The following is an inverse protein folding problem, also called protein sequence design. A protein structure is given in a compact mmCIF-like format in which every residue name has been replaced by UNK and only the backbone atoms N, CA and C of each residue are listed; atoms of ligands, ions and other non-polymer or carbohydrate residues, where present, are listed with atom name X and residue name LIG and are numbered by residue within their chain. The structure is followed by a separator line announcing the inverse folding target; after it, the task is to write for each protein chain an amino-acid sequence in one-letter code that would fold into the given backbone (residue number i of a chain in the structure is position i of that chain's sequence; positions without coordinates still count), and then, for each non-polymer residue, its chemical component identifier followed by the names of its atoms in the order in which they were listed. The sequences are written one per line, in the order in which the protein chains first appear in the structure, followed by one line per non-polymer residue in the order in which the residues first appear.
data_IF_750663638293
#
_entry.id   IF_750663638293
#
_cell.length_a   1.000
_cell.length_b   1.000
_cell.length_c   1.000
_cell.angle_alpha   90.00
_cell.angle_beta   90.00
_cell.angle_gamma   90.00
#
_symmetry.space_group_name_H-M   'P 1'
#
loop_
_entity.id
_entity.type
_entity.pdbx_description
1 polymer ?
#
# COMPACT_ATOMS: atom_id res chain seq x y z
N UNK A 1 -6.59 17.50 3.33
CA UNK A 1 -6.72 16.61 1.82
C UNK A 1 -7.92 15.47 1.70
N UNK A 2 -8.40 15.11 0.82
CA UNK A 2 -9.92 14.09 0.30
C UNK A 2 -9.69 13.31 0.97
N UNK A 3 -8.65 12.48 0.89
CA UNK A 3 -8.07 11.30 1.60
C UNK A 3 -7.66 11.07 2.60
N UNK A 4 -7.70 12.06 3.74
CA UNK A 4 -8.03 11.88 4.98
C UNK A 4 -9.46 11.59 5.97
N UNK A 5 -10.35 12.72 4.84
CA UNK A 5 -11.78 12.74 5.02
C UNK A 5 -12.19 11.26 4.69
N UNK A 6 -11.98 10.59 3.51
CA UNK A 6 -11.55 8.86 2.93
C UNK A 6 -11.44 8.09 3.74
N UNK A 7 -10.21 7.93 4.71
CA UNK A 7 -9.81 7.07 5.20
C UNK A 7 -10.71 6.77 6.69
N UNK A 8 -11.05 7.89 7.29
CA UNK A 8 -12.08 7.76 8.81
C UNK A 8 -13.21 7.34 8.29
N UNK A 9 -14.15 7.60 7.09
CA UNK A 9 -15.07 7.32 6.61
C UNK A 9 -15.12 5.50 6.21
N UNK A 10 -14.44 5.18 5.87
CA UNK A 10 -14.12 4.07 4.82
C UNK A 10 -13.80 3.44 6.68
N UNK A 11 -12.87 3.51 7.56
CA UNK A 11 -12.16 2.69 8.94
C UNK A 11 -13.49 2.82 9.76
N UNK A 12 -14.38 3.18 9.34
CA UNK A 12 -16.11 3.40 10.53
C UNK A 12 -16.81 2.24 9.51
N UNK A 13 -16.83 2.39 8.39
CA UNK A 13 -17.68 1.15 7.55
C UNK A 13 -17.30 -0.22 7.57
N UNK A 14 -15.67 -0.29 7.58
CA UNK A 14 -15.04 -1.69 7.57
C UNK A 14 -14.97 -2.33 8.92
N UNK A 15 -15.41 -3.42 9.22
CA UNK A 15 -15.38 -4.28 10.68
C UNK A 15 -13.91 -4.74 10.66
N UNK A 16 -13.12 -4.22 11.90
CA UNK A 16 -12.01 -4.63 12.22
C UNK A 16 -11.59 -6.40 12.20
N UNK A 17 -10.51 -6.68 11.53
CA UNK A 17 -10.21 -7.91 11.60
C UNK A 17 -9.64 -8.58 13.05
N UNK A 18 -9.17 -7.77 13.90
CA UNK A 18 -9.19 -7.93 14.94
C UNK A 18 -9.76 -9.09 15.55
N UNK A 19 -10.30 -8.99 15.26
CA UNK A 19 -11.77 -9.61 16.21
C UNK A 19 -12.43 -11.03 15.47
N UNK A 20 -11.86 -11.25 14.30
CA UNK A 20 -11.55 -12.62 13.39
C UNK A 20 -10.70 -13.35 14.27
N UNK A 21 -10.59 -14.50 14.58
CA UNK A 21 -9.98 -15.87 15.03
C UNK A 21 -9.08 -16.17 14.01
N UNK A 22 -9.23 -16.02 12.70
CA UNK A 22 -8.03 -16.44 11.86
C UNK A 22 -6.68 -15.33 11.75
N UNK A 23 -7.12 -14.73 12.27
CA UNK A 23 -6.02 -13.45 12.37
C UNK A 23 -5.38 -12.90 13.66
N UNK A 24 -5.72 -13.54 14.60
CA UNK A 24 -4.94 -13.30 16.13
C UNK A 24 -3.51 -14.19 16.27
N UNK A 25 -3.04 -15.25 15.74
CA UNK A 25 -1.96 -16.17 15.50
C UNK A 25 -0.64 -15.21 15.31
N UNK A 26 -1.27 -14.80 14.16
CA UNK A 26 0.34 -14.42 13.62
C UNK A 26 -0.10 -12.33 13.22
N UNK A 27 1.26 -11.59 13.23
CA UNK A 27 1.24 -10.52 12.73
C UNK A 27 1.00 -11.02 10.73
N UNK A 28 0.38 -9.59 10.68
CA UNK A 28 -0.41 -9.70 9.33
C UNK A 28 0.72 -8.73 8.27
N UNK A 29 1.08 -8.89 7.37
CA UNK A 29 1.94 -8.42 5.80
C UNK A 29 0.59 -8.38 4.97
N UNK A 30 0.90 -7.22 4.98
CA UNK A 30 -0.85 -6.87 3.66
C UNK A 30 0.04 -7.11 2.26
N UNK A 31 -0.56 -7.37 1.45
CA UNK A 31 -0.30 -6.95 0.00
C UNK A 31 -1.34 -6.30 -0.59
N UNK A 32 -0.97 -5.41 -1.23
CA UNK A 32 -1.78 -4.15 -2.36
C UNK A 32 -1.42 -4.13 -3.38
N UNK A 33 -1.69 -5.42 -4.36
CA UNK A 33 -0.72 -5.61 -5.54
C UNK A 33 -1.23 -4.15 -6.60
N UNK A 34 -2.18 -3.58 -6.73
CA UNK A 34 -2.56 -2.55 -7.59
C UNK A 34 -4.16 -2.91 -7.71
N UNK A 35 -4.65 -2.13 -8.52
CA UNK A 35 -6.41 -2.28 -8.78
C UNK A 35 -6.75 -2.63 -10.57
N UNK A 36 -5.52 -2.92 -11.28
CA UNK A 36 -5.29 -3.43 -12.28
C UNK A 36 -5.50 -4.62 -12.60
N UNK A 37 -5.50 -5.69 -13.74
CA UNK A 37 -5.42 -6.71 -13.99
C UNK A 37 -3.19 -7.03 -14.28
N UNK A 38 -2.98 -5.94 -15.38
CA UNK A 38 -1.55 -5.65 -15.39
C UNK A 38 -0.73 -5.82 -14.44
N UNK A 39 -0.96 -4.63 -13.60
CA UNK A 39 -0.31 -4.55 -12.38
C UNK A 39 -0.46 -5.32 -11.04
N UNK A 40 -1.48 -6.26 -10.81
CA UNK A 40 -1.40 -7.41 -10.39
C UNK A 40 -0.82 -8.80 -10.83
N UNK A 41 -0.65 -8.89 -12.25
CA UNK A 41 -0.70 -9.61 -12.86
C UNK A 41 1.34 -10.04 -12.78
N UNK A 42 1.84 -8.86 -13.14
CA UNK A 42 3.56 -8.39 -12.78
C UNK A 42 3.78 -8.39 -11.40
N UNK A 43 3.25 -7.44 -10.50
CA UNK A 43 3.65 -6.79 -9.22
C UNK A 43 3.83 -8.24 -8.06
N UNK A 44 2.49 -8.82 -7.85
CA UNK A 44 1.77 -9.79 -6.66
C UNK A 44 2.94 -11.14 -7.24
N UNK A 45 3.04 -11.97 -8.11
CA UNK A 45 4.23 -12.96 -7.85
C UNK A 45 5.41 -12.64 -7.24
N UNK A 46 5.80 -11.30 -7.70
CA UNK A 46 7.60 -10.71 -6.70
C UNK A 46 7.09 -10.64 -5.57
N UNK A 47 5.63 -10.25 -4.62
CA UNK A 47 5.43 -9.45 -3.58
C UNK A 47 4.96 -11.40 -2.44
N UNK A 48 4.27 -11.89 -3.37
CA UNK A 48 4.13 -13.26 -3.02
C UNK A 48 5.50 -14.09 -2.27
N UNK A 49 6.01 -13.94 -3.29
CA UNK A 49 7.57 -14.75 -3.28
C UNK A 49 8.52 -14.08 -2.51
N UNK A 50 8.58 -13.17 -1.93
CA UNK A 50 9.40 -12.43 -0.76
C UNK A 50 8.50 -12.89 0.44
N UNK A 51 7.35 -12.53 0.29
CA UNK A 51 6.26 -12.71 1.68
C UNK A 51 6.37 -14.26 2.50
N UNK A 52 6.52 -15.15 1.11
CA UNK A 52 6.00 -16.56 2.01
C UNK A 52 7.66 -17.05 2.14
N UNK A 53 8.54 -16.40 2.23
CA UNK A 53 10.34 -16.66 2.73
C UNK A 53 9.84 -16.25 4.43
N UNK A 54 8.71 -15.76 4.61
CA UNK A 54 8.50 -14.97 6.09
C UNK A 54 7.37 -15.72 6.71
N UNK A 55 7.64 -16.78 7.77
CA UNK A 55 6.53 -17.64 7.75
C UNK A 55 5.96 -17.08 9.50
N UNK A 56 6.86 -16.55 9.98
CA UNK A 56 5.81 -15.96 11.06
C UNK A 56 4.65 -14.80 10.69
N UNK A 57 4.73 -14.70 9.35
CA UNK A 57 3.43 -13.28 9.27
C UNK A 57 1.89 -14.58 8.46
N UNK A 58 0.94 -13.73 8.27
CA UNK A 58 0.18 -14.24 7.66
C UNK A 58 0.01 -13.47 6.69
N UNK A 59 -0.09 -13.94 5.75
CA UNK A 59 -0.10 -12.94 4.28
C UNK A 59 -1.28 -12.78 3.87
N UNK A 60 -1.72 -11.42 3.91
CA UNK A 60 -2.96 -10.72 3.56
C UNK A 60 -3.29 -10.26 2.16
N UNK A 61 -3.81 -10.56 1.27
CA UNK A 61 -4.26 -9.78 0.12
C UNK A 61 -5.22 -8.74 -0.01
N UNK A 62 -5.33 -7.54 -0.57
CA UNK A 62 -6.09 -6.64 -0.69
C UNK A 62 -6.41 -6.59 -1.90
N UNK A 63 -7.41 -7.62 -2.28
CA UNK A 63 -8.43 -7.53 -2.96
C UNK A 63 -9.74 -6.59 -3.73
N UNK A 64 -9.31 -6.32 -5.13
CA UNK A 64 -10.73 -4.94 -5.77
C UNK A 64 -11.63 -6.07 -6.37
N UNK A 65 -12.74 -5.53 -6.18
CA UNK A 65 -14.42 -6.21 -6.42
C UNK A 65 -14.40 -6.24 -7.85
N UNK A 66 -14.03 -5.73 -8.97
CA UNK A 66 -14.61 -6.09 -9.88
C UNK A 66 -13.26 -6.99 -10.69
N UNK A 67 -12.11 -7.39 -9.88
CA UNK A 67 -10.97 -8.39 -10.37
C UNK A 67 -11.36 -9.95 -9.80
N UNK A 68 -11.40 -11.10 -11.09
CA UNK A 68 -11.98 -11.96 -10.51
C UNK A 68 -10.84 -12.99 -9.84
N UNK A 69 -10.98 -13.63 -8.83
CA UNK A 69 -9.69 -14.48 -8.62
C UNK A 69 -9.02 -15.27 -8.96
N UNK A 70 -9.11 -15.53 -10.60
CA UNK A 70 -8.18 -16.19 -11.13
C UNK A 70 -7.18 -15.46 -11.51
N UNK A 71 -7.18 -13.44 -11.73
CA UNK A 71 -6.33 -12.96 -11.96
C UNK A 71 -5.41 -13.01 -10.50
N UNK A 72 -5.75 -13.09 -9.25
CA UNK A 72 -4.95 -13.19 -8.33
C UNK A 72 -4.20 -14.74 -8.36
N UNK A 73 -4.62 -16.01 -8.60
CA UNK A 73 -4.34 -17.05 -8.83
C UNK A 73 -3.08 -16.89 -9.68
N UNK A 74 -3.85 -16.71 -10.56
CA UNK A 74 -2.46 -16.32 -11.70
C UNK A 74 -0.87 -15.61 -11.25
N UNK A 75 -1.49 -14.64 -10.62
CA UNK A 75 0.02 -13.62 -9.60
C UNK A 75 0.03 -14.88 -8.72
N UNK A 76 0.10 -15.92 -8.48
CA UNK A 76 0.22 -16.85 -7.34
C UNK A 76 -0.34 -16.78 -5.85
N UNK A 77 -1.48 -16.27 -6.23
CA UNK A 77 -2.39 -16.30 -4.61
C UNK A 77 -2.39 -18.08 -4.61
N UNK A 78 -2.74 -18.29 -3.56
CA UNK A 78 -3.11 -19.76 -3.30
C UNK A 78 -3.57 -19.82 -1.89
N UNK A 79 -5.45 -19.90 -1.77
CA UNK A 79 -6.45 -20.03 -0.65
C UNK A 79 -5.73 -20.76 0.64
N UNK A 80 -4.31 -21.97 0.40
CA UNK A 80 -3.90 -22.68 1.46
C UNK A 80 -2.87 -22.00 2.42
N UNK A 81 -2.33 -20.73 1.51
CA UNK A 81 -1.36 -19.95 2.18
C UNK A 81 -1.64 -18.48 2.42
N UNK A 82 -2.51 -18.03 1.61
CA UNK A 82 -2.77 -16.48 2.06
C UNK A 82 -4.29 -16.07 2.23
N UNK A 83 -4.54 -15.25 2.79
CA UNK A 83 -6.07 -15.07 2.68
C UNK A 83 -5.77 -13.42 1.58
N UNK A 84 -7.40 -13.63 0.73
CA UNK A 84 -7.61 -12.69 -0.19
C UNK A 84 -9.16 -12.16 0.29
N UNK A 85 -9.08 -10.83 0.46
CA UNK A 85 -10.00 -10.41 1.10
C UNK A 85 -10.51 -8.70 -0.06
N UNK A 86 -11.61 -9.04 -0.61
CA UNK A 86 -12.00 -8.00 -1.25
C UNK A 86 -12.78 -6.27 -0.35
N UNK A 87 -12.52 -5.08 -0.68
CA UNK A 87 -13.21 -4.19 -0.11
C UNK A 87 -12.50 -3.84 1.20
N UNK A 88 -11.54 -4.77 1.87
CA UNK A 88 -10.98 -4.45 2.81
C UNK A 88 -9.76 -3.59 3.46
N UNK A 89 -9.63 -2.79 2.11
CA UNK A 89 -7.88 -2.19 2.47
C UNK A 89 -7.70 -1.34 3.53
N UNK A 90 -8.35 -1.06 4.21
CA UNK A 90 -8.35 0.19 5.56
C UNK A 90 -7.92 -0.96 6.56
N UNK A 91 -9.25 -1.76 6.37
CA UNK A 91 -8.88 -2.62 7.87
C UNK A 91 -7.45 -3.60 7.51
N UNK A 92 -6.89 -3.92 6.44
CA UNK A 92 -6.06 -4.93 6.27
C UNK A 92 -4.78 -3.62 6.58
N UNK A 93 -4.51 -2.68 6.29
CA UNK A 93 -3.24 -1.86 6.31
C UNK A 93 -3.37 -1.23 8.02
N UNK A 94 -5.10 -1.43 8.47
CA UNK A 94 -4.90 -1.00 10.07
C UNK A 94 -3.90 -1.58 10.89
N UNK A 95 -4.31 -3.31 10.78
CA UNK A 95 -4.17 -4.56 11.32
C UNK A 95 -2.79 -4.92 10.91
N UNK A 96 -1.85 -4.36 9.76
CA UNK A 96 -0.81 -5.38 9.44
C UNK A 96 -0.02 -4.52 10.12
N UNK A 97 1.00 -5.40 10.22
CA UNK A 97 2.46 -5.23 10.82
C UNK A 97 3.72 -4.28 9.82
N UNK A 98 3.38 -4.51 8.98
CA UNK A 98 4.43 -4.13 7.05
C UNK A 98 3.43 -4.49 6.11
N UNK A 99 3.51 -3.47 4.88
CA UNK A 99 2.46 -3.40 3.86
C UNK A 99 3.84 -3.53 2.36
N UNK A 100 3.12 -4.16 1.74
CA UNK A 100 4.09 -4.34 0.00
C UNK A 100 2.39 -3.55 -0.32
N UNK A 101 3.11 -2.21 -1.21
CA UNK A 101 2.44 -1.61 -2.29
C UNK A 101 2.65 -1.76 -2.92
N UNK A 102 1.46 -1.33 -4.36
CA UNK A 102 1.69 -1.04 -5.41
C UNK A 102 1.34 0.11 -5.58
N UNK A 103 2.65 0.74 -6.84
CA UNK A 103 2.83 2.47 -6.82
C UNK A 103 1.48 2.99 -7.05
N UNK A 104 0.61 3.84 -6.30
CA UNK A 104 -0.14 4.59 -6.47
C UNK A 104 -1.00 5.24 -5.30
N UNK A 105 -2.21 5.80 -5.18
CA UNK A 105 -2.93 6.18 -3.86
C UNK A 105 -3.05 5.95 -2.73
N UNK A 106 -2.63 4.48 -2.75
CA UNK A 106 -3.05 3.25 -1.89
C UNK A 106 -1.65 3.33 -1.03
N UNK A 107 -0.49 3.97 -1.66
CA UNK A 107 0.86 4.29 -1.03
C UNK A 107 0.69 5.81 0.23
N UNK A 108 -0.21 6.39 0.16
CA UNK A 108 -1.00 7.48 0.87
C UNK A 108 -1.75 6.93 1.78
N UNK A 109 -2.29 5.85 1.55
CA UNK A 109 -3.42 5.47 2.49
C UNK A 109 -2.84 4.52 3.72
N UNK A 110 -2.13 4.17 3.31
CA UNK A 110 -0.43 3.03 4.26
C UNK A 110 -0.27 4.06 4.98
N UNK A 111 0.12 5.30 4.85
CA UNK A 111 0.92 6.23 5.03
C UNK A 111 -0.21 7.02 6.36
N UNK A 112 -0.95 7.44 5.58
CA UNK A 112 -2.53 8.08 7.14
C UNK A 112 -2.61 6.87 8.35
N UNK A 113 -2.66 5.83 7.79
CA UNK A 113 -3.36 4.49 8.48
C UNK A 113 -1.99 3.81 9.46
N UNK A 114 -0.59 4.41 9.28
CA UNK A 114 0.65 4.82 9.87
C UNK A 114 1.26 3.43 9.76
N UNK A 115 1.23 2.78 8.71
CA UNK A 115 1.12 0.81 8.03
C UNK A 115 3.15 1.40 7.54
N UNK A 116 4.33 0.76 8.10
CA UNK A 116 5.36 0.54 7.31
C UNK A 116 4.92 -0.03 6.28
N UNK A 117 5.58 0.77 5.02
CA UNK A 117 5.78 -0.08 3.81
C UNK A 117 6.99 -0.31 2.60
N UNK A 118 7.12 -1.08 1.94
CA UNK A 118 7.97 -1.21 0.80
C UNK A 118 6.85 -0.57 -0.72
N UNK A 119 7.53 0.06 -1.34
CA UNK A 119 6.60 0.40 -3.01
C UNK A 119 7.38 -0.35 -3.84
N UNK A 120 6.29 -1.30 -4.69
CA UNK A 120 6.34 -1.90 -5.79
C UNK A 120 5.98 -1.26 -7.10
N UNK A 121 6.88 -1.12 -8.14
CA UNK A 121 6.40 -0.62 -9.34
C UNK A 121 6.78 -1.36 -10.86
N UNK A 122 5.94 -2.22 -11.61
CA UNK A 122 6.03 -2.82 -12.85
C UNK A 122 5.09 -2.57 -14.15
N UNK A 123 5.81 -1.26 -14.76
CA UNK A 123 4.84 -0.75 -15.83
C UNK A 123 5.24 -1.60 -17.08
N UNK A 124 4.83 -0.42 -18.37
CA UNK A 124 5.35 -0.80 -19.38
C UNK A 124 6.53 -0.09 -19.59
N UNK A 125 7.81 -0.30 -19.94
CA UNK A 125 8.78 0.08 -19.92
C UNK A 125 9.03 1.00 -20.66
N UNK A 126 8.46 1.20 -21.94
CA UNK A 126 8.29 2.35 -22.91
C UNK A 126 7.69 3.09 -22.08
N UNK A 127 6.59 3.01 -21.66
CA UNK A 127 5.94 4.44 -20.68
C UNK A 127 6.47 4.87 -19.49
N UNK A 128 7.03 4.11 -18.71
CA UNK A 128 7.99 3.88 -17.75
C UNK A 128 9.58 5.14 -18.40
N UNK A 129 9.84 4.74 -19.62
CA UNK A 129 10.92 5.50 -20.17
C UNK A 129 10.55 6.92 -20.53
N UNK A 130 9.30 6.79 -21.13
CA UNK A 130 8.67 8.49 -21.82
C UNK A 130 8.76 9.15 -20.52
N UNK A 131 7.90 8.66 -19.21
CA UNK A 131 7.76 9.61 -18.22
C UNK A 131 8.75 10.22 -17.55
N UNK A 132 9.91 9.36 -17.59
CA UNK A 132 10.73 9.59 -16.82
C UNK A 132 11.87 10.53 -17.81
N UNK A 133 11.62 10.38 -18.45
CA UNK A 133 12.27 11.43 -19.46
C UNK A 133 11.68 13.20 -19.58
N UNK A 134 10.31 12.79 -19.55
CA UNK A 134 9.22 14.06 -19.58
C UNK A 134 9.41 14.75 -18.39
N UNK A 135 9.44 13.96 -16.67
CA UNK A 135 9.21 14.30 -15.98
C UNK A 135 10.63 13.94 -14.75
N UNK A 136 11.24 15.14 -13.76
CA UNK A 136 12.70 14.62 -13.53
C UNK A 136 11.88 14.75 -12.25
N UNK A 137 10.90 13.76 -11.81
CA UNK A 137 10.74 13.01 -10.77
C UNK A 137 11.75 12.52 -10.11
N UNK A 138 11.80 12.61 -8.79
CA UNK A 138 13.25 11.47 -8.30
C UNK A 138 12.27 10.06 -7.61
N UNK A 139 11.38 10.29 -7.18
CA UNK A 139 9.97 9.39 -6.52
C UNK A 139 9.18 9.04 -7.53
N UNK A 140 8.24 7.96 -7.32
CA UNK A 140 7.50 7.12 -8.05
C UNK A 140 5.64 7.35 -7.12
N UNK A 141 6.24 7.15 -5.85
CA UNK A 141 5.21 7.23 -4.85
C UNK A 141 4.38 8.44 -4.23
N UNK A 142 3.54 8.40 -3.79
CA UNK A 142 2.89 9.98 -3.52
C UNK A 142 3.39 10.15 -2.54
N UNK A 143 3.75 9.16 -1.30
CA UNK A 143 4.48 9.41 -0.51
C UNK A 143 5.90 10.13 0.06
N UNK A 144 6.52 9.55 -0.99
CA UNK A 144 7.62 10.47 -1.39
C UNK A 144 8.05 11.57 -2.15
N UNK A 145 7.09 11.77 -2.81
CA UNK A 145 6.76 12.57 -3.84
C UNK A 145 6.43 13.38 -2.86
N UNK A 146 5.40 13.24 -1.74
CA UNK A 146 4.99 14.72 -0.97
C UNK A 146 5.86 15.00 0.14
N UNK A 147 6.83 13.96 0.67
CA UNK A 147 7.66 14.48 1.90
C UNK A 147 8.99 14.99 0.70
N UNK A 148 9.04 14.97 -0.18
CA UNK A 148 10.81 15.40 -1.28
C UNK A 148 11.85 14.18 -0.85
N UNK A 149 11.69 13.33 -0.48
CA UNK A 149 12.54 12.36 0.07
C UNK A 149 12.16 11.36 0.08
N UNK A 150 13.14 10.11 0.25
CA UNK A 150 12.73 8.52 0.51
C UNK A 150 12.51 8.45 1.91
N UNK A 151 11.01 8.41 2.29
CA UNK A 151 10.47 7.87 3.41
C UNK A 151 10.16 6.68 3.19
N UNK A 152 10.05 6.02 2.12
CA UNK A 152 9.45 4.69 1.67
C UNK A 152 10.61 3.79 1.16
N UNK A 153 11.17 2.38 1.05
CA UNK A 153 11.81 2.29 0.25
C UNK A 153 11.24 2.32 -1.42
N UNK A 154 11.15 1.91 -3.26
CA UNK A 154 11.07 2.07 -4.06
C UNK A 154 11.73 1.04 -4.98
N UNK A 155 11.18 -0.29 -5.20
CA UNK A 155 11.49 -1.07 -6.44
C UNK A 155 10.80 -1.02 -7.47
N UNK A 156 11.66 -0.62 -8.42
CA UNK A 156 10.75 -0.40 -9.57
C UNK A 156 11.56 -0.75 -10.98
N UNK A 157 10.11 -1.74 -11.82
CA UNK A 157 10.62 -2.43 -12.78
C UNK A 157 11.95 -3.29 -12.28
N UNK A 158 13.30 -3.23 -13.33
CA UNK A 158 13.75 -4.56 -12.67
C UNK A 158 14.27 -4.80 -11.57
N UNK A 159 14.45 -3.11 -10.90
CA UNK A 159 14.90 -3.60 -9.17
C UNK A 159 13.86 -4.17 -8.33
N UNK A 160 12.61 -4.10 -8.95
CA UNK A 160 11.68 -5.15 -8.04
C UNK A 160 11.86 -6.66 -8.20
N UNK A 161 12.67 -7.12 -7.03
CA UNK A 161 12.60 -8.82 -7.09
C UNK A 161 12.25 -8.94 -5.38
N UNK A 162 11.70 -10.49 -5.94
CA UNK A 162 11.80 -10.82 -4.63
C UNK A 162 12.83 -11.10 -3.33
N UNK A 163 14.09 -11.10 -3.76
CA UNK A 163 15.47 -10.62 -2.91
C UNK A 163 15.51 -9.35 -2.00
N UNK A 164 15.25 -8.02 -3.38
CA UNK A 164 15.19 -6.92 -2.77
C UNK A 164 14.05 -6.47 -1.70
N UNK A 165 13.03 -6.76 -2.05
CA UNK A 165 11.76 -7.05 -0.87
C UNK A 165 11.95 -7.78 -0.14
N UNK A 166 12.47 -9.12 0.48
CA UNK A 166 12.58 -9.94 1.05
C UNK A 166 13.81 -9.07 2.20
N UNK A 167 14.64 -8.39 1.64
CA UNK A 167 15.69 -7.71 2.54
C UNK A 167 15.20 -6.26 3.16
N UNK A 168 14.29 -5.50 2.32
CA UNK A 168 13.63 -4.21 2.77
C UNK A 168 12.14 -5.14 4.03
N UNK A 169 11.35 -6.10 3.60
CA UNK A 169 11.19 -6.34 4.95
C UNK A 169 11.58 -7.05 6.05
N UNK A 170 12.82 -7.25 5.79
CA UNK A 170 13.29 -7.69 6.62
C UNK A 170 14.27 -6.41 7.35
N UNK A 171 14.35 -5.52 7.16
CA UNK A 171 15.11 -4.05 7.55
C UNK A 171 13.65 -3.51 8.38
N UNK A 172 12.15 -3.65 7.56
CA UNK A 172 11.50 -3.12 8.14
C UNK A 172 10.88 -3.78 9.59
N UNK A 173 11.38 -4.79 9.60
CA UNK A 173 10.29 -6.04 10.47
C UNK A 173 11.57 -5.58 11.68
N UNK A 174 12.62 -6.18 11.85
CA UNK A 174 13.50 -6.60 12.76
C UNK A 174 14.49 -5.46 13.27
N UNK A 175 14.29 -4.19 12.64
CA UNK A 175 15.05 -2.75 12.79
C UNK A 175 14.16 -1.73 12.86
N UNK A 176 14.95 -0.59 13.37
CA UNK A 176 14.39 0.64 13.47
C UNK A 176 13.48 1.37 12.39
N UNK A 177 13.78 0.83 10.80
CA UNK A 177 13.15 1.48 9.94
C UNK A 177 11.81 1.46 10.26
N UNK A 178 10.79 0.69 10.55
CA UNK A 178 9.87 0.99 10.94
C UNK A 178 9.19 2.13 11.34
N UNK A 179 10.01 2.50 12.41
CA UNK A 179 9.66 3.66 13.70
C UNK A 179 10.04 5.38 12.98
N UNK A 180 11.63 4.69 12.13
CA UNK A 180 11.59 6.02 11.37
C UNK A 180 10.34 6.18 10.09
N UNK A 181 10.04 5.39 9.14
CA UNK A 181 9.01 5.49 8.49
C UNK A 181 7.69 6.37 9.49
N UNK A 182 7.22 5.74 10.47
CA UNK A 182 6.33 6.41 11.26
C UNK A 182 6.16 7.51 11.30
N UNK A 183 7.44 7.62 11.90
CA UNK A 183 7.94 9.24 12.33
C UNK A 183 7.75 10.19 10.82
N UNK A 184 8.24 9.93 10.01
CA UNK A 184 7.83 10.57 8.64
C UNK A 184 6.44 10.58 8.08
N UNK A 185 6.26 9.58 8.52
CA UNK A 185 4.40 9.62 8.21
C UNK A 185 3.52 10.28 8.97
N UNK A 186 4.05 10.37 10.11
CA UNK A 186 3.65 11.83 11.19
C UNK A 186 3.36 13.11 10.12
N UNK A 187 4.57 13.32 9.91
CA UNK A 187 5.15 14.79 9.19
C UNK A 187 4.17 14.54 8.04
N UNK A 188 3.98 13.78 6.72
CA UNK A 188 3.18 13.87 6.00
C UNK A 188 1.49 14.21 6.27
N UNK A 189 1.20 13.73 7.62
CA UNK A 189 -0.45 13.69 7.93
C UNK A 189 -0.36 15.46 8.31
N UNK A 190 0.46 15.83 9.08
CA UNK A 190 0.32 17.31 9.19
C UNK A 190 0.55 17.83 7.63
N UNK A 191 1.09 17.66 6.77
CA UNK A 191 1.44 17.98 5.65
C UNK A 191 -0.11 18.11 4.44
N UNK A 192 -0.67 16.88 4.89
CA UNK A 192 -1.91 16.79 3.88
C UNK A 192 -3.01 17.43 4.57
N UNK A 193 -2.93 18.28 5.77
CA UNK A 193 -3.73 19.27 6.69
C UNK A 193 -4.19 18.02 7.45
N UNK A 194 -5.68 19.08 7.96
CA UNK A 194 -6.54 18.43 9.05
C UNK A 194 -7.53 17.85 8.48
N UNK A 195 -8.87 17.01 9.01
CA UNK A 195 -10.22 16.82 8.36
C UNK A 195 -11.08 18.24 8.21
N UNK A 196 -11.88 17.53 7.01
CA UNK A 196 -12.99 18.33 6.81
C UNK A 196 -12.84 19.18 5.62
N UNK A 197 -11.22 19.35 4.92
CA UNK A 197 -11.50 19.69 3.51
C UNK A 197 -12.45 19.67 2.31
N UNK A 198 -12.87 18.53 2.64
CA UNK A 198 -14.17 17.60 1.51
C UNK A 198 -14.97 18.56 1.92
N UNK A 199 -15.36 18.99 2.98
CA UNK A 199 -16.97 19.78 3.35
C UNK A 199 -16.57 21.16 3.46
N UNK A 200 -15.36 21.24 3.68
CA UNK A 200 -14.84 23.04 2.95
C UNK A 200 -14.88 22.94 1.61
N UNK A 201 -14.28 22.51 0.80
CA UNK A 201 -14.77 22.74 -0.75
C UNK A 201 -16.18 22.62 -0.74
N UNK A 202 -16.57 21.53 -0.22
CA UNK A 202 -18.33 21.35 -0.65
C UNK A 202 -19.01 22.66 0.23
N UNK A 203 -18.14 23.20 0.80
CA UNK A 203 -19.27 24.62 1.71
C UNK A 203 -18.46 25.93 0.69
N UNK A 204 -17.41 25.90 -0.34
CA UNK A 204 -16.84 27.04 -0.90
C UNK A 204 -17.54 26.78 -2.73
N UNK A 205 -18.15 25.41 -2.93
CA UNK A 205 -18.90 25.84 -4.32
C UNK A 205 -20.70 26.01 -3.84
N UNK A 206 -20.99 25.61 -2.58
CA UNK A 206 -22.55 25.84 -2.15
C UNK A 206 -22.50 27.03 -2.26
N UNK A 207 -21.49 27.95 -0.73
CA UNK A 207 -21.72 29.17 -0.73
C UNK A 207 -21.60 30.43 -1.69
N UNK A 208 -21.34 30.36 -2.79
CA UNK A 208 -21.16 31.23 -3.73
C UNK A 208 -22.38 31.33 -4.43
N UNK A 209 -24.14 30.84 -4.00
CA UNK A 209 -25.08 31.56 -4.57
C UNK A 209 -26.09 32.48 -3.82
#
# INVERSE_FOLDING_TARGET
HPLMDNAKLREKEENSLANNPSFVDKPILAILPGSRNQEITKILPVFIEAADQLNQYKVVIAGVKHIGEDVYQAGGYNPKRHTLLYNRTYSILKEAKVALVASGTATLEAAILNTPMIVGYKGNPISYWIGKQLVKVSYISLVNLIADEEVVPERIQHNLTSSQILSDLKSLTEGPASIQQQEKFAKIREMLGTEGVSNSIAQSILGDK
#
